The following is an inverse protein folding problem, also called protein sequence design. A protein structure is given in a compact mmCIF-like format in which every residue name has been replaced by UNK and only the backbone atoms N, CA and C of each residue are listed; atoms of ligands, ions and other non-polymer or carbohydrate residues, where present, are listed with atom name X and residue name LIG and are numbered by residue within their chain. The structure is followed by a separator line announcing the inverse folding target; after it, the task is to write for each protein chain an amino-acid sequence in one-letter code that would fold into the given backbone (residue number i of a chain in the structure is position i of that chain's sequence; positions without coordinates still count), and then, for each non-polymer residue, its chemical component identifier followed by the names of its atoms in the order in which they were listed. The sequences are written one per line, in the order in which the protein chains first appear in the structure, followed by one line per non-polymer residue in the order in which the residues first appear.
data_IF_556648517333
#
_entry.id   IF_556648517333
#
_cell.length_a   1.000
_cell.length_b   1.000
_cell.length_c   1.000
_cell.angle_alpha   90.00
_cell.angle_beta   90.00
_cell.angle_gamma   90.00
#
_symmetry.space_group_name_H-M   'P 1'
#
loop_
_entity.id
_entity.type
_entity.pdbx_description
1 polymer ?
#
# COMPACT_ATOMS: atom_id res chain seq x y z
N UNK A 1 26.36 -45.84 17.55
CA UNK A 1 26.81 -44.57 16.34
C UNK A 1 25.52 -43.95 15.76
N UNK A 2 25.64 -42.95 15.88
CA UNK A 2 24.65 -42.09 15.57
C UNK A 2 24.69 -41.68 13.74
N UNK A 3 23.63 -42.51 13.18
CA UNK A 3 23.86 -41.89 11.36
C UNK A 3 23.56 -40.60 11.75
N UNK A 4 24.33 -39.76 11.79
CA UNK A 4 23.92 -38.06 11.40
C UNK A 4 23.24 -38.11 9.94
N UNK A 5 22.56 -37.60 9.75
CA UNK A 5 21.90 -37.34 8.66
C UNK A 5 22.63 -36.17 7.67
N UNK A 6 23.28 -36.80 6.19
CA UNK A 6 23.50 -35.77 5.42
C UNK A 6 22.32 -35.19 4.85
N UNK A 7 22.28 -33.97 5.71
CA UNK A 7 21.36 -32.58 4.95
C UNK A 7 21.98 -32.05 3.71
N UNK A 8 21.52 -32.62 2.62
CA UNK A 8 21.62 -31.69 1.20
C UNK A 8 20.87 -30.42 0.97
N UNK A 9 21.06 -29.04 0.80
CA UNK A 9 20.61 -28.12 0.36
C UNK A 9 20.61 -28.11 -1.32
N UNK A 10 19.46 -27.81 -1.85
CA UNK A 10 19.81 -27.58 -3.33
C UNK A 10 19.27 -26.06 -3.66
N UNK A 11 19.72 -25.16 -4.01
CA UNK A 11 19.23 -24.05 -4.78
C UNK A 11 18.71 -23.71 -5.76
N UNK A 12 17.57 -23.94 -6.21
CA UNK A 12 17.46 -24.02 -7.77
C UNK A 12 17.24 -21.99 -7.96
N UNK A 13 18.16 -22.58 -9.33
CA UNK A 13 17.83 -20.90 -9.86
C UNK A 13 16.59 -20.50 -10.03
N UNK A 14 16.24 -19.44 -9.66
CA UNK A 14 14.68 -18.49 -10.06
C UNK A 14 14.02 -19.35 -8.96
N UNK A 15 14.10 -20.17 -7.50
CA UNK A 15 13.09 -20.46 -7.24
C UNK A 15 12.02 -19.40 -6.22
N UNK A 16 13.01 -17.85 -6.11
CA UNK A 16 11.83 -16.72 -5.91
C UNK A 16 11.12 -16.36 -6.33
N UNK A 17 11.35 -16.28 -8.08
CA UNK A 17 10.51 -16.09 -8.90
C UNK A 17 9.02 -17.11 -8.75
N UNK A 18 9.80 -18.31 -8.49
CA UNK A 18 8.60 -19.31 -8.56
C UNK A 18 7.73 -19.14 -7.58
N UNK A 19 8.32 -19.04 -6.15
CA UNK A 19 7.69 -18.37 -5.25
C UNK A 19 6.55 -17.35 -5.23
N UNK A 20 7.20 -15.96 -5.76
CA UNK A 20 6.78 -15.04 -5.94
C UNK A 20 5.33 -15.24 -7.08
N UNK A 21 5.51 -16.36 -7.79
CA UNK A 21 4.30 -16.37 -8.43
C UNK A 21 3.13 -17.06 -8.56
N UNK A 22 3.38 -17.37 -6.75
CA UNK A 22 2.30 -18.93 -6.56
C UNK A 22 1.22 -17.90 -6.43
N UNK A 23 -0.16 -18.81 -5.96
CA UNK A 23 -1.38 -17.96 -5.61
C UNK A 23 -1.16 -17.37 -3.94
N UNK A 24 -0.36 -18.41 -3.21
CA UNK A 24 -0.25 -17.77 -1.71
C UNK A 24 0.83 -16.29 -1.77
N UNK A 25 2.41 -16.23 -2.39
CA UNK A 25 1.93 -14.93 -2.42
C UNK A 25 1.28 -14.08 -2.84
N UNK A 26 0.16 -14.25 -3.72
CA UNK A 26 -0.70 -13.70 -4.44
C UNK A 26 -1.79 -13.04 -3.05
N UNK A 27 -1.87 -13.90 -2.35
CA UNK A 27 -2.77 -13.59 -1.13
C UNK A 27 -2.07 -12.88 0.19
N UNK A 28 -0.65 -12.84 0.32
CA UNK A 28 -0.02 -12.29 1.02
C UNK A 28 0.56 -11.00 0.73
N UNK A 29 0.73 -10.75 -0.53
CA UNK A 29 0.76 -9.65 -1.35
C UNK A 29 -0.45 -8.12 -1.06
N UNK A 30 -1.91 -9.16 -1.40
CA UNK A 30 -3.13 -8.58 -1.05
C UNK A 30 -3.49 -7.96 0.29
N UNK A 31 -2.78 -8.95 1.27
CA UNK A 31 -3.01 -8.51 2.71
C UNK A 31 -2.23 -7.23 2.99
N UNK A 32 -0.86 -7.13 2.99
CA UNK A 32 -0.29 -6.28 2.84
C UNK A 32 -0.73 -5.12 2.07
N UNK A 33 -1.28 -4.83 1.26
CA UNK A 33 -1.50 -3.73 0.22
C UNK A 33 -2.54 -3.52 0.45
N UNK A 34 -3.71 -4.47 1.41
CA UNK A 34 -4.80 -3.60 2.08
C UNK A 34 -4.36 -2.90 3.40
N UNK A 35 -3.36 -3.78 4.02
CA UNK A 35 -2.64 -2.82 5.22
C UNK A 35 -2.31 -1.81 4.99
N UNK A 36 -1.84 -1.40 4.31
CA UNK A 36 -1.07 -0.20 3.50
C UNK A 36 -2.46 1.14 3.28
N UNK A 37 -3.24 0.25 2.55
CA UNK A 37 -4.25 0.97 1.87
C UNK A 37 -5.00 2.06 3.79
N UNK A 38 -5.34 0.89 4.54
CA UNK A 38 -5.72 1.27 5.16
C UNK A 38 -5.29 2.07 6.24
N UNK A 39 -3.79 2.18 6.34
CA UNK A 39 -2.85 3.03 7.01
C UNK A 39 -3.02 4.47 6.24
N UNK A 40 -2.99 4.48 5.14
CA UNK A 40 -3.13 5.61 4.00
C UNK A 40 -4.47 6.20 4.42
N UNK A 41 -6.14 5.38 4.73
CA UNK A 41 -7.06 5.87 4.94
C UNK A 41 -7.26 6.22 6.57
N UNK A 42 -6.39 5.90 7.50
CA UNK A 42 -6.28 6.13 8.42
C UNK A 42 -5.28 7.35 8.90
N UNK A 43 -4.70 7.70 8.30
CA UNK A 43 -3.53 9.04 7.58
C UNK A 43 -3.99 9.91 7.25
N UNK A 44 -4.95 10.02 6.05
CA UNK A 44 -6.30 10.66 5.33
C UNK A 44 -6.81 12.20 6.29
N UNK A 45 -6.37 12.77 5.36
CA UNK A 45 -7.05 14.28 6.25
C UNK A 45 -8.34 14.09 6.01
N UNK A 46 -9.11 14.50 7.28
CA UNK A 46 -10.86 14.62 7.52
C UNK A 46 -10.95 16.42 7.16
N UNK A 47 -11.83 16.27 6.57
CA UNK A 47 -12.32 17.52 6.40
C UNK A 47 -13.48 17.99 7.46
N UNK A 48 -12.99 19.17 7.96
CA UNK A 48 -14.20 20.29 8.97
C UNK A 48 -15.12 19.34 9.08
N UNK A 49 -15.73 20.07 7.93
CA UNK A 49 -16.88 19.94 7.58
C UNK A 49 -17.57 18.32 7.43
N UNK A 50 -18.75 17.55 8.45
CA UNK A 50 -19.22 17.01 8.53
C UNK A 50 -20.42 16.11 6.93
N UNK A 51 -20.65 16.95 6.32
CA UNK A 51 -20.98 16.74 4.97
C UNK A 51 -20.20 15.74 4.39
N UNK A 52 -20.53 14.56 4.21
CA UNK A 52 -19.64 13.52 3.55
C UNK A 52 -19.00 13.52 1.82
N UNK A 53 -18.84 14.74 1.60
CA UNK A 53 -18.49 15.14 0.06
C UNK A 53 -17.69 13.97 -0.53
N UNK A 54 -17.76 13.70 -1.76
CA UNK A 54 -17.83 12.40 -2.86
C UNK A 54 -16.06 12.57 -3.36
N UNK A 55 -15.73 13.82 -2.97
CA UNK A 55 -14.22 14.21 -3.17
C UNK A 55 -13.04 14.14 -2.03
N UNK A 56 -13.67 13.75 -0.87
CA UNK A 56 -12.73 13.70 0.04
C UNK A 56 -11.75 12.57 -0.24
N UNK A 57 -10.50 12.75 -0.09
CA UNK A 57 -9.37 12.07 -0.19
C UNK A 57 -9.66 10.55 0.72
N UNK A 58 -10.00 10.43 1.52
CA UNK A 58 -9.73 8.76 2.29
C UNK A 58 -10.88 8.10 1.27
N UNK A 59 -12.03 8.45 0.66
CA UNK A 59 -13.05 7.50 -0.41
C UNK A 59 -11.81 7.46 -1.25
N UNK A 60 -11.37 7.73 -2.04
CA UNK A 60 -10.14 8.03 -3.43
C UNK A 60 -8.96 6.81 -3.31
N UNK A 61 -8.81 6.26 -1.99
CA UNK A 61 -7.45 5.24 -2.22
C UNK A 61 -8.29 4.00 -2.30
N UNK A 62 -7.51 3.46 -3.13
CA UNK A 62 -7.56 1.98 -3.67
C UNK A 62 -6.74 1.09 -3.78
N UNK A 63 -6.82 0.06 -3.52
CA UNK A 63 -5.67 -1.09 -3.50
C UNK A 63 -6.12 -2.01 -4.30
N UNK A 64 -4.76 -2.53 -4.98
CA UNK A 64 -4.86 -3.28 -6.52
C UNK A 64 -3.82 -4.00 -6.57
N UNK A 65 -3.80 -5.31 -6.42
CA UNK A 65 -3.02 -6.37 -6.67
C UNK A 65 -2.60 -6.94 -8.32
N UNK A 66 -1.57 -7.10 -9.08
CA UNK A 66 -1.36 -7.28 -10.80
C UNK A 66 -0.42 -8.49 -10.14
N UNK A 67 0.24 -9.24 -11.38
CA UNK A 67 1.07 -10.10 -11.31
C UNK A 67 1.98 -9.86 -13.13
N UNK A 68 3.02 -9.50 -12.83
CA UNK A 68 3.84 -9.55 -13.87
C UNK A 68 5.02 -10.46 -14.32
N UNK A 69 5.94 -10.71 -14.37
CA UNK A 69 7.00 -11.28 -15.46
C UNK A 69 7.65 -11.64 -13.53
N UNK A 70 7.53 -10.86 -12.63
CA UNK A 70 8.41 -10.90 -11.56
C UNK A 70 8.13 -11.74 -10.37
N UNK A 71 6.29 -10.99 -10.64
CA UNK A 71 5.33 -11.89 -9.60
C UNK A 71 4.42 -11.00 -9.52
N UNK A 72 3.94 -11.47 -7.92
CA UNK A 72 2.19 -10.68 -7.45
C UNK A 72 3.28 -8.98 -6.64
N UNK A 73 2.39 -8.15 -7.39
CA UNK A 73 2.58 -6.80 -6.54
C UNK A 73 1.44 -6.03 -6.54
N UNK A 74 1.65 -5.25 -5.24
CA UNK A 74 0.84 -4.01 -4.82
C UNK A 74 0.73 -3.22 -5.08
N UNK A 75 -0.10 -2.29 -5.34
CA UNK A 75 -0.43 -0.77 -5.65
C UNK A 75 -1.67 -0.02 -4.90
N UNK A 76 -1.37 0.99 -4.20
CA UNK A 76 -2.06 1.86 -3.65
C UNK A 76 -2.64 2.92 -4.24
N UNK A 77 -3.45 3.21 -4.77
CA UNK A 77 -3.37 4.99 -6.01
C UNK A 77 -4.28 5.66 -4.70
N UNK A 78 -4.03 6.96 -5.09
CA UNK A 78 -4.67 8.01 -4.66
C UNK A 78 -5.11 8.56 -5.61
N UNK A 79 -6.26 8.97 -6.19
CA UNK A 79 -6.91 9.80 -7.34
C UNK A 79 -7.22 8.86 -8.77
N UNK A 80 -7.62 8.10 -8.79
CA UNK A 80 -8.25 6.91 -9.63
C UNK A 80 -9.32 7.74 -10.43
N UNK A 81 -10.12 8.80 -10.13
CA UNK A 81 -10.75 9.82 -10.44
C UNK A 81 -10.52 11.19 -10.67
N UNK A 82 -10.40 11.21 -11.87
CA UNK A 82 -9.49 12.75 -12.63
C UNK A 82 -10.20 14.06 -11.72
N UNK A 83 -11.62 13.87 -11.53
CA UNK A 83 -12.41 14.99 -11.08
C UNK A 83 -12.02 15.30 -9.71
N UNK A 84 -11.76 14.35 -8.59
CA UNK A 84 -11.35 14.42 -7.06
C UNK A 84 -9.35 14.85 -6.80
N UNK A 85 -9.19 13.68 -8.44
CA UNK A 85 -7.20 14.74 -8.71
C UNK A 85 -7.46 16.14 -8.78
N UNK A 86 -8.14 16.81 -9.64
CA UNK A 86 -8.27 18.17 -9.88
C UNK A 86 -8.27 18.96 -8.46
N UNK A 87 -9.99 18.94 -7.60
CA UNK A 87 -10.00 19.07 -6.12
C UNK A 87 -8.76 19.02 -5.62
N UNK A 88 -8.55 17.78 -5.03
CA UNK A 88 -7.11 17.79 -3.96
C UNK A 88 -6.02 18.90 -4.44
N UNK A 89 -5.68 18.98 -5.94
CA UNK A 89 -4.35 19.38 -6.61
C UNK A 89 -4.83 21.23 -5.70
N UNK A 90 -6.19 21.74 -5.86
CA UNK A 90 -6.86 22.74 -5.28
C UNK A 90 -6.18 22.93 -4.07
N UNK A 91 -6.37 21.96 -3.56
CA UNK A 91 -6.10 21.92 -1.90
C UNK A 91 -4.90 22.38 -1.38
N UNK A 92 -3.77 22.75 -1.83
CA UNK A 92 -2.58 22.88 -1.56
C UNK A 92 -1.33 22.38 -0.77
N UNK A 93 -2.53 21.37 0.04
CA UNK A 93 -2.09 20.72 1.29
C UNK A 93 -3.41 19.37 1.79
N UNK A 94 -2.85 19.74 3.22
CA UNK A 94 -4.13 19.01 4.10
C UNK A 94 -3.67 19.32 5.75
N UNK A 95 -5.05 19.29 6.55
CA UNK A 95 -4.95 19.23 8.23
C UNK A 95 -4.81 18.22 8.85
N UNK A 96 -3.58 17.78 8.84
CA UNK A 96 -3.89 16.36 10.07
C UNK A 96 -4.25 16.85 11.47
N UNK A 97 -4.79 15.43 12.41
CA UNK A 97 -5.78 15.78 13.16
C UNK A 97 -5.12 16.36 14.59
N UNK A 98 -4.18 16.99 14.66
CA UNK A 98 -3.45 17.84 15.31
C UNK A 98 -4.03 19.33 14.95
N UNK A 99 -4.61 19.33 13.69
CA UNK A 99 -4.48 20.79 13.35
C UNK A 99 -3.81 21.64 12.82
N UNK A 100 -2.51 21.01 12.02
CA UNK A 100 -1.25 21.27 11.53
C UNK A 100 -1.30 20.96 10.07
N UNK A 101 -1.00 21.86 9.37
CA UNK A 101 -1.28 21.98 8.54
C UNK A 101 -0.13 21.56 7.37
N UNK A 102 -0.05 20.41 6.43
CA UNK A 102 0.96 19.82 5.51
C UNK A 102 0.64 20.44 4.12
N UNK A 103 1.77 20.34 3.47
CA UNK A 103 1.44 20.67 2.24
C UNK A 103 1.73 19.44 1.69
N UNK A 104 0.97 18.92 0.42
CA UNK A 104 1.29 17.80 -0.74
C UNK A 104 0.30 16.77 0.07
N UNK A 105 1.34 15.85 -0.61
CA UNK A 105 0.58 14.09 0.29
C UNK A 105 1.52 13.32 0.71
N UNK A 106 1.99 14.22 1.96
CA UNK A 106 2.81 13.64 2.99
C UNK A 106 1.88 12.39 3.59
N UNK A 107 0.85 12.36 4.01
CA UNK A 107 0.02 11.19 4.46
C UNK A 107 0.96 9.37 3.74
N UNK A 108 1.00 10.02 2.10
CA UNK A 108 1.35 8.33 1.43
C UNK A 108 2.43 8.12 2.01
N UNK A 109 3.73 8.59 2.15
CA UNK A 109 4.94 8.65 2.95
C UNK A 109 5.12 7.85 4.05
N UNK A 110 3.74 8.47 4.90
CA UNK A 110 4.03 8.18 6.64
C UNK A 110 3.41 6.56 5.96
N UNK A 111 2.76 6.22 5.33
CA UNK A 111 1.93 5.12 5.46
C UNK A 111 2.71 3.95 4.65
N UNK A 112 3.73 4.44 3.86
CA UNK A 112 4.54 3.69 3.16
C UNK A 112 6.39 3.27 4.38
N UNK A 113 5.81 4.45 5.15
CA UNK A 113 6.92 4.18 5.88
C UNK A 113 6.94 3.07 7.14
N UNK A 114 6.01 3.05 7.80
CA UNK A 114 5.13 2.02 8.81
C UNK A 114 4.79 1.12 8.32
N UNK A 115 4.58 0.89 6.99
CA UNK A 115 4.37 -0.58 6.24
C UNK A 115 5.72 -0.81 5.78
N UNK A 116 6.88 -0.26 5.95
CA UNK A 116 8.21 -0.35 5.69
C UNK A 116 9.08 -1.90 6.69
N UNK A 117 9.01 -2.67 6.17
CA UNK A 117 9.86 -4.15 6.66
C UNK A 117 11.11 -3.50 6.93
N UNK A 118 12.10 -3.43 7.97
CA UNK A 118 13.52 -3.59 7.81
C UNK A 118 14.21 -4.91 8.03
#
# INVERSE_FOLDING_TARGET
MSKEGKFHMTFEQGWERKMLSTLEAGALVAESTEKVRMNMVSGAPRSRTTKTNWNQIKKNISGFVEKDVRGHYGNVTIELNERVRHTLLQDRGWTDKGGRRHPGKRFAKEALLKARIE
#
